data_IF_826567758996
#
_entry.id   IF_826567758996
#
_cell.length_a   1.000
_cell.length_b   1.000
_cell.length_c   1.000
_cell.angle_alpha   90.00
_cell.angle_beta   90.00
_cell.angle_gamma   90.00
#
_symmetry.space_group_name_H-M   'P 1'
#
loop_
_entity.id
_entity.type
_entity.pdbx_description
1 polymer ?
#
# COMPACT_ATOMS: atom_id res chain seq x y z
N UNK A 1 5.87 11.81 51.18
CA UNK A 1 4.29 11.72 50.97
C UNK A 1 4.12 12.37 50.37
N UNK A 2 3.21 11.33 49.00
CA UNK A 2 2.36 10.48 49.14
C UNK A 2 2.52 10.29 47.01
N UNK A 3 2.88 8.68 47.22
CA UNK A 3 3.16 8.33 45.83
C UNK A 3 1.57 7.72 45.40
N UNK A 4 1.12 7.94 44.42
CA UNK A 4 0.10 7.63 43.91
C UNK A 4 -0.26 6.01 42.82
N UNK A 5 -0.74 5.42 43.65
CA UNK A 5 -0.80 3.82 43.04
C UNK A 5 -2.20 3.46 42.05
N UNK A 6 -2.22 4.09 40.98
CA UNK A 6 -3.29 3.38 40.45
C UNK A 6 -3.21 1.71 40.21
N UNK A 7 -4.59 1.13 41.04
CA UNK A 7 -4.79 -0.28 41.10
C UNK A 7 -5.22 -0.29 39.70
N UNK A 8 -5.12 -1.44 39.01
CA UNK A 8 -5.70 -1.99 37.92
C UNK A 8 -7.02 -3.12 38.19
N UNK A 9 -8.25 -2.38 38.59
CA UNK A 9 -9.18 -3.21 38.85
C UNK A 9 -9.45 -4.01 37.41
N UNK A 10 -9.32 -5.51 37.31
CA UNK A 10 -9.91 -6.35 36.87
C UNK A 10 -10.97 -6.65 37.29
N UNK A 11 -12.09 -6.54 35.88
CA UNK A 11 -13.59 -6.71 36.77
C UNK A 11 -14.00 -8.03 36.09
N UNK A 12 -14.00 -9.11 36.95
CA UNK A 12 -14.57 -10.72 36.18
C UNK A 12 -15.91 -10.32 36.57
N UNK A 13 -16.05 -11.04 34.36
CA UNK A 13 -17.11 -10.71 34.00
C UNK A 13 -17.77 -12.36 34.99
N UNK A 14 -19.29 -12.30 35.55
CA UNK A 14 -19.76 -13.58 35.88
C UNK A 14 -20.15 -14.16 34.66
N UNK A 15 -19.71 -15.24 34.03
CA UNK A 15 -19.89 -16.27 33.34
C UNK A 15 -20.36 -17.45 34.07
N UNK A 16 -21.63 -17.83 33.85
CA UNK A 16 -22.86 -19.27 34.81
C UNK A 16 -22.09 -20.38 35.09
N UNK A 17 -21.65 -21.01 36.20
CA UNK A 17 -21.15 -22.57 35.93
C UNK A 17 -22.10 -23.56 35.33
N UNK A 18 -20.82 -24.24 34.82
CA UNK A 18 -21.02 -25.23 34.19
C UNK A 18 -19.76 -26.23 35.30
N UNK A 19 -20.74 -26.78 36.34
CA UNK A 19 -19.96 -27.85 37.44
C UNK A 19 -19.37 -28.61 36.51
N UNK A 20 -17.76 -28.24 36.88
CA UNK A 20 -17.06 -29.47 36.26
C UNK A 20 -16.57 -30.27 37.79
N UNK A 21 -17.30 -31.22 37.57
CA UNK A 21 -17.46 -32.67 37.89
C UNK A 21 -15.87 -32.51 38.33
N UNK A 22 -15.65 -33.03 40.11
CA UNK A 22 -14.56 -33.32 40.63
C UNK A 22 -14.07 -34.67 40.14
N UNK A 23 -13.02 -34.69 39.22
CA UNK A 23 -12.14 -35.95 38.19
C UNK A 23 -11.42 -36.39 39.83
N UNK A 24 -11.29 -37.03 40.44
CA UNK A 24 -10.69 -37.57 41.59
C UNK A 24 -8.86 -37.27 40.76
N UNK A 25 -8.16 -36.50 41.65
CA UNK A 25 -6.79 -36.67 42.16
C UNK A 25 -6.15 -38.05 41.84
N UNK A 26 -5.77 -38.49 40.82
CA UNK A 26 -5.66 -40.35 40.70
C UNK A 26 -5.03 -40.13 39.80
N UNK A 27 -5.06 -39.25 38.63
CA UNK A 27 -4.03 -39.88 37.08
C UNK A 27 -2.29 -39.75 37.25
N UNK A 28 -2.00 -40.59 37.05
CA UNK A 28 -0.48 -40.65 37.42
C UNK A 28 -0.02 -39.55 36.31
N UNK A 29 0.73 -39.03 36.54
CA UNK A 29 1.97 -38.01 35.95
C UNK A 29 2.09 -39.38 34.92
N UNK A 30 2.05 -38.84 33.60
CA UNK A 30 3.03 -39.29 32.55
C UNK A 30 4.31 -39.43 33.09
N UNK A 31 4.48 -40.01 33.59
CA UNK A 31 6.46 -40.39 33.98
C UNK A 31 6.42 -40.83 32.27
N UNK A 32 6.98 -40.15 31.11
CA UNK A 32 7.61 -40.60 30.28
C UNK A 32 8.58 -40.77 30.46
N UNK A 33 8.83 -42.23 30.93
CA UNK A 33 10.50 -43.24 31.63
C UNK A 33 11.57 -42.59 30.48
N UNK A 34 12.37 -41.57 31.33
CA UNK A 34 13.30 -41.15 30.76
C UNK A 34 14.14 -41.73 29.90
N UNK A 35 14.21 -41.76 28.71
CA UNK A 35 14.71 -42.57 27.53
C UNK A 35 16.13 -42.48 27.90
N UNK A 36 16.47 -43.50 28.38
CA UNK A 36 17.83 -44.21 29.07
C UNK A 36 18.67 -43.95 27.72
N UNK A 37 19.35 -43.06 26.89
CA UNK A 37 19.90 -42.60 26.03
C UNK A 37 19.72 -41.70 24.93
N UNK A 38 18.68 -40.80 25.37
CA UNK A 38 18.14 -39.52 24.68
C UNK A 38 19.49 -38.31 24.99
N UNK A 39 19.19 -37.48 24.17
CA UNK A 39 20.32 -36.02 24.14
C UNK A 39 19.58 -35.36 24.55
N UNK A 40 19.61 -34.37 25.77
CA UNK A 40 18.73 -33.58 26.45
C UNK A 40 18.57 -32.96 25.32
N UNK A 41 17.18 -32.33 24.56
CA UNK A 41 16.58 -31.38 23.23
C UNK A 41 17.56 -30.13 23.51
N UNK A 42 17.16 -29.57 25.26
CA UNK A 42 17.83 -28.45 25.85
C UNK A 42 19.78 -28.10 25.05
N UNK A 43 20.00 -29.14 25.37
CA UNK A 43 21.71 -29.27 25.66
C UNK A 43 22.44 -28.36 24.06
N UNK A 44 23.14 -27.44 25.09
CA UNK A 44 23.29 -26.57 23.94
C UNK A 44 24.97 -26.71 23.68
N UNK A 45 25.88 -27.05 22.68
CA UNK A 45 27.73 -26.96 22.48
C UNK A 45 28.29 -25.19 21.84
N UNK A 46 28.70 -24.65 22.65
CA UNK A 46 29.40 -23.53 21.80
C UNK A 46 31.04 -23.63 21.66
N UNK A 47 31.52 -23.42 20.72
CA UNK A 47 32.37 -23.95 20.03
C UNK A 47 33.91 -22.94 20.62
N UNK A 48 34.29 -22.91 21.41
CA UNK A 48 34.88 -21.61 22.16
C UNK A 48 36.13 -21.11 21.23
N UNK A 49 36.15 -21.35 20.32
CA UNK A 49 37.29 -20.63 19.42
C UNK A 49 36.04 -20.74 17.80
N UNK A 50 37.08 -19.67 16.89
CA UNK A 50 35.99 -19.76 15.62
C UNK A 50 36.41 -21.01 14.80
N UNK A 51 35.66 -21.39 14.41
CA UNK A 51 35.73 -22.26 13.40
C UNK A 51 36.00 -22.29 11.69
N UNK A 52 36.61 -23.01 11.02
CA UNK A 52 37.04 -23.39 9.35
C UNK A 52 37.17 -24.47 9.39
N UNK A 53 37.77 -24.80 8.01
CA UNK A 53 37.68 -26.38 7.70
C UNK A 53 36.18 -27.36 7.88
N UNK A 54 37.00 -28.66 7.93
CA UNK A 54 35.70 -29.30 8.43
C UNK A 54 35.47 -29.27 9.70
N UNK A 55 34.39 -29.30 10.55
CA UNK A 55 34.07 -29.49 11.56
C UNK A 55 33.42 -30.59 11.74
N UNK A 56 33.48 -31.53 12.78
CA UNK A 56 32.30 -32.77 13.32
C UNK A 56 31.81 -32.08 14.65
N UNK A 57 30.17 -32.17 14.44
CA UNK A 57 29.36 -32.18 15.22
C UNK A 57 28.86 -33.60 16.43
N UNK A 58 28.66 -33.55 17.01
CA UNK A 58 29.14 -34.74 17.87
C UNK A 58 27.49 -34.79 18.38
N UNK A 59 26.56 -35.33 18.21
CA UNK A 59 25.20 -35.28 18.33
C UNK A 59 24.75 -35.86 19.59
N UNK A 60 25.74 -36.69 20.15
CA UNK A 60 25.74 -37.41 21.47
C UNK A 60 26.05 -36.33 22.51
N UNK A 61 26.28 -35.54 22.40
CA UNK A 61 26.98 -34.57 22.82
C UNK A 61 26.17 -32.89 23.81
N UNK A 62 25.16 -32.46 22.25
CA UNK A 62 23.83 -31.42 22.53
C UNK A 62 23.23 -31.68 21.37
N UNK A 63 22.16 -31.20 21.48
CA UNK A 63 20.89 -31.09 20.48
C UNK A 63 21.10 -29.51 19.82
N UNK A 64 21.88 -28.42 20.52
CA UNK A 64 22.14 -27.28 19.49
C UNK A 64 23.63 -27.18 19.55
N UNK A 65 24.32 -26.90 18.06
CA UNK A 65 25.73 -25.79 17.84
C UNK A 65 25.35 -24.87 17.87
N UNK A 66 26.52 -24.11 18.05
CA UNK A 66 26.67 -22.63 18.00
C UNK A 66 27.96 -22.20 17.52
N UNK A 67 29.08 -22.06 16.55
CA UNK A 67 29.87 -22.01 15.81
C UNK A 67 30.00 -20.79 15.03
N UNK A 68 31.22 -19.73 15.55
CA UNK A 68 31.79 -18.75 14.70
C UNK A 68 32.56 -19.20 13.82
N UNK A 69 31.85 -18.84 12.64
CA UNK A 69 33.03 -18.52 11.57
C UNK A 69 33.81 -17.55 11.23
N UNK A 70 35.23 -18.16 11.03
CA UNK A 70 36.33 -17.17 10.18
C UNK A 70 36.45 -18.32 9.37
N UNK A 71 36.57 -18.94 8.65
CA UNK A 71 37.13 -19.62 7.24
C UNK A 71 35.41 -20.28 6.39
N UNK A 72 35.64 -20.53 5.22
CA UNK A 72 34.84 -22.00 4.54
C UNK A 72 34.69 -22.58 5.19
N UNK A 73 33.56 -23.53 5.95
CA UNK A 73 33.30 -24.66 6.70
C UNK A 73 32.47 -24.96 6.64
N UNK A 74 32.44 -26.49 6.67
CA UNK A 74 31.58 -27.74 5.87
C UNK A 74 31.76 -28.66 7.44
N UNK A 75 29.78 -28.72 7.95
CA UNK A 75 30.06 -29.36 8.98
C UNK A 75 29.67 -30.91 8.86
N UNK A 76 29.81 -31.78 9.30
CA UNK A 76 29.86 -33.64 9.56
C UNK A 76 28.97 -34.08 10.69
N UNK A 77 28.08 -34.36 10.97
CA UNK A 77 27.04 -35.40 11.62
C UNK A 77 28.06 -36.20 12.16
N UNK A 78 28.28 -36.89 13.63
CA UNK A 78 28.74 -37.84 14.30
C UNK A 78 28.16 -38.46 15.15
N UNK A 79 28.11 -39.28 15.82
CA UNK A 79 27.78 -40.52 17.15
C UNK A 79 26.38 -40.20 17.35
N UNK A 80 25.51 -40.34 16.74
CA UNK A 80 24.07 -40.45 16.22
C UNK A 80 23.62 -41.12 17.43
N UNK A 81 22.98 -41.08 18.40
CA UNK A 81 21.97 -41.71 19.51
C UNK A 81 21.87 -42.78 18.86
N UNK A 82 21.91 -44.31 19.92
CA UNK A 82 21.50 -45.40 19.31
C UNK A 82 20.21 -45.59 19.80
N UNK A 83 18.85 -46.24 18.68
CA UNK A 83 17.65 -46.15 19.08
C UNK A 83 16.65 -45.13 18.26
N UNK A 84 15.50 -45.82 18.28
CA UNK A 84 14.27 -45.54 17.52
C UNK A 84 14.14 -43.79 17.84
N UNK A 85 14.71 -42.99 18.38
CA UNK A 85 14.22 -41.39 18.38
C UNK A 85 14.72 -41.05 17.67
N UNK A 86 14.18 -40.01 16.59
CA UNK A 86 14.34 -39.03 16.14
C UNK A 86 15.13 -37.98 16.72
N UNK A 87 16.38 -37.68 16.52
CA UNK A 87 17.36 -36.59 17.34
C UNK A 87 17.32 -35.56 16.43
N UNK A 88 16.84 -34.35 16.73
CA UNK A 88 16.62 -32.93 15.91
C UNK A 88 18.23 -31.87 15.80
N UNK A 89 19.20 -32.54 15.36
CA UNK A 89 20.06 -31.60 15.97
C UNK A 89 19.76 -29.94 15.21
N UNK A 90 20.71 -28.98 16.12
CA UNK A 90 20.19 -27.33 15.79
C UNK A 90 21.74 -27.31 15.45
N UNK A 91 21.72 -26.48 14.50
CA UNK A 91 22.99 -25.72 13.80
C UNK A 91 23.36 -24.26 13.88
N UNK A 92 23.38 -23.48 14.43
CA UNK A 92 23.65 -21.80 14.39
C UNK A 92 25.35 -21.80 13.97
N UNK A 93 25.28 -20.67 12.87
CA UNK A 93 26.33 -20.48 12.00
C UNK A 93 26.32 -18.59 12.25
N UNK A 94 27.16 -18.51 13.01
CA UNK A 94 27.68 -16.83 12.68
C UNK A 94 28.95 -16.19 11.93
N UNK A 95 28.67 -15.42 11.12
CA UNK A 95 29.64 -15.34 10.43
C UNK A 95 30.34 -14.34 11.42
N UNK A 96 31.93 -14.28 11.13
CA UNK A 96 32.53 -13.32 12.01
C UNK A 96 32.39 -11.82 11.56
N UNK A 97 33.02 -11.25 11.84
CA UNK A 97 33.34 -9.61 11.27
C UNK A 97 33.73 -9.74 9.48
N UNK A 98 34.26 -10.32 9.37
CA UNK A 98 34.97 -10.16 7.76
C UNK A 98 33.82 -10.76 6.82
N UNK A 99 33.16 -12.12 7.44
CA UNK A 99 31.91 -12.50 6.63
C UNK A 99 32.56 -13.19 5.31
N UNK A 100 31.77 -13.37 3.87
CA UNK A 100 31.99 -14.38 2.87
C UNK A 100 32.60 -16.02 3.44
N UNK A 101 32.00 -16.33 4.60
CA UNK A 101 32.54 -17.66 4.62
C UNK A 101 31.34 -18.82 4.12
N UNK A 102 31.87 -19.51 3.37
CA UNK A 102 31.06 -20.46 2.51
C UNK A 102 30.55 -21.58 3.63
N UNK A 103 29.05 -21.90 3.75
CA UNK A 103 28.98 -22.44 4.86
C UNK A 103 28.15 -24.18 3.84
N UNK A 104 28.81 -25.50 4.31
CA UNK A 104 28.21 -26.80 3.31
C UNK A 104 27.96 -27.77 4.51
N UNK A 105 27.59 -29.18 3.98
CA UNK A 105 27.20 -30.12 4.69
C UNK A 105 27.54 -31.37 4.45
N UNK A 106 28.04 -32.07 4.62
CA UNK A 106 28.56 -33.49 4.42
C UNK A 106 27.44 -34.60 4.81
N UNK A 107 26.79 -35.13 3.86
CA UNK A 107 25.95 -36.45 4.36
C UNK A 107 24.07 -35.99 4.70
N UNK A 108 23.85 -34.58 3.88
CA UNK A 108 22.76 -34.03 4.55
C UNK A 108 21.91 -33.95 2.93
N UNK A 109 20.75 -34.30 3.11
CA UNK A 109 19.51 -34.20 1.80
C UNK A 109 18.19 -33.62 2.31
N UNK A 110 18.69 -32.13 1.41
CA UNK A 110 18.12 -31.23 1.64
C UNK A 110 16.57 -31.17 1.33
N UNK A 111 15.11 -30.85 2.17
CA UNK A 111 13.95 -31.14 1.82
C UNK A 111 13.50 -28.93 1.49
N UNK A 112 12.62 -29.05 0.55
CA UNK A 112 12.32 -30.59 -0.55
C UNK A 112 13.41 -30.86 -1.18
N UNK A 113 13.27 -31.95 -2.01
CA UNK A 113 14.45 -32.59 -2.07
C UNK A 113 15.57 -32.15 -3.26
N UNK A 114 16.86 -31.58 -2.75
CA UNK A 114 18.09 -31.10 -4.03
C UNK A 114 17.96 -29.63 -4.10
N UNK A 115 17.45 -29.18 -2.92
CA UNK A 115 17.37 -27.51 -2.80
C UNK A 115 18.11 -27.20 -1.64
N UNK A 116 19.46 -27.09 -2.23
CA UNK A 116 20.36 -26.75 -0.81
C UNK A 116 19.47 -25.02 -0.27
N UNK A 117 19.78 -25.12 1.03
CA UNK A 117 19.74 -23.59 1.54
C UNK A 117 20.55 -22.53 1.23
N UNK A 118 20.00 -20.97 1.10
CA UNK A 118 20.77 -20.12 0.20
C UNK A 118 21.59 -20.01 1.85
N UNK A 119 22.94 -19.98 2.37
CA UNK A 119 23.65 -19.52 3.26
C UNK A 119 23.76 -17.72 3.62
N UNK A 120 23.48 -17.19 4.34
CA UNK A 120 23.80 -15.59 4.18
C UNK A 120 25.35 -15.28 4.87
N UNK A 121 25.94 -14.67 3.99
CA UNK A 121 27.06 -15.05 4.26
C UNK A 121 28.23 -13.38 4.54
N UNK A 122 27.11 -12.14 5.50
CA UNK A 122 27.78 -10.77 5.58
C UNK A 122 27.95 -11.09 6.83
N UNK A 123 29.19 -10.03 6.64
CA UNK A 123 29.82 -10.24 8.10
C UNK A 123 28.71 -10.09 9.52
N UNK A 124 28.80 -10.89 10.66
CA UNK A 124 27.84 -11.11 11.52
C UNK A 124 26.35 -11.61 10.77
N UNK A 125 25.84 -12.00 10.43
CA UNK A 125 25.08 -12.95 9.50
C UNK A 125 25.02 -14.17 10.63
N UNK A 126 23.42 -14.55 11.05
CA UNK A 126 23.51 -15.55 11.80
C UNK A 126 22.47 -16.40 10.99
N UNK A 127 22.95 -17.97 10.39
CA UNK A 127 22.41 -18.82 10.07
C UNK A 127 22.12 -19.78 11.01
N UNK A 128 20.78 -20.25 11.00
CA UNK A 128 19.94 -21.26 12.04
C UNK A 128 19.84 -22.44 10.88
N UNK A 129 19.86 -23.53 11.01
CA UNK A 129 19.23 -25.05 10.31
C UNK A 129 19.40 -26.31 11.06
N UNK A 130 17.68 -26.68 11.05
CA UNK A 130 17.50 -27.62 11.86
C UNK A 130 17.68 -28.49 11.04
N UNK A 131 18.22 -29.89 11.70
CA UNK A 131 18.43 -31.21 11.01
C UNK A 131 17.74 -32.26 11.82
N UNK A 132 17.23 -33.53 10.99
CA UNK A 132 16.47 -34.85 12.00
C UNK A 132 17.26 -36.09 11.07
N UNK A 133 17.67 -37.58 11.79
CA UNK A 133 17.06 -38.70 11.68
C UNK A 133 16.36 -39.23 11.88
N UNK A 134 16.22 -40.57 10.85
CA UNK A 134 15.10 -41.42 11.44
C UNK A 134 15.68 -42.85 11.80
N UNK A 135 17.20 -42.87 11.21
CA UNK A 135 17.68 -44.14 11.33
C UNK A 135 19.20 -43.90 11.60
N UNK A 136 19.11 -43.07 12.58
CA UNK A 136 20.42 -43.20 13.44
C UNK A 136 21.46 -43.04 13.09
N UNK A 137 21.31 -41.68 11.84
CA UNK A 137 22.51 -40.49 11.14
C UNK A 137 22.72 -41.43 10.10
N UNK A 138 22.31 -42.60 9.62
CA UNK A 138 22.72 -43.33 8.30
C UNK A 138 22.54 -42.19 7.02
N UNK A 139 20.62 -41.24 7.37
CA UNK A 139 19.92 -40.89 7.00
C UNK A 139 19.87 -39.47 7.30
N UNK A 140 20.50 -38.44 6.67
CA UNK A 140 19.95 -37.04 7.69
C UNK A 140 19.61 -36.30 6.87
N UNK A 141 18.74 -35.48 7.07
CA UNK A 141 17.17 -34.78 6.93
C UNK A 141 18.12 -32.90 6.93
N UNK A 142 18.29 -32.06 6.11
CA UNK A 142 18.13 -30.84 6.93
C UNK A 142 16.77 -30.25 6.40
N UNK A 143 16.56 -29.30 7.14
CA UNK A 143 15.72 -28.07 6.78
C UNK A 143 16.11 -27.03 6.71
N UNK A 144 16.28 -26.25 6.09
CA UNK A 144 16.68 -24.91 5.96
C UNK A 144 15.99 -24.54 6.64
N UNK A 145 15.10 -23.28 7.80
CA UNK A 145 14.83 -22.39 7.41
C UNK A 145 15.44 -21.28 6.80
N UNK A 146 14.84 -20.65 5.48
CA UNK A 146 15.70 -19.37 5.09
C UNK A 146 14.79 -18.40 6.58
N UNK A 147 16.33 -17.95 7.42
CA UNK A 147 16.01 -17.39 8.33
C UNK A 147 15.45 -16.11 7.09
N UNK A 148 14.61 -15.54 7.58
CA UNK A 148 14.70 -14.20 6.28
C UNK A 148 15.33 -13.02 7.02
N UNK A 149 16.54 -13.00 7.66
CA UNK A 149 17.39 -11.91 7.71
C UNK A 149 17.44 -11.07 5.93
N UNK A 150 17.27 -12.00 4.89
CA UNK A 150 17.20 -11.06 3.15
C UNK A 150 16.91 -12.31 2.40
N UNK A 151 15.23 -12.34 2.99
CA UNK A 151 14.67 -12.40 1.42
C UNK A 151 15.23 -12.00 0.28
N UNK A 152 16.41 -12.21 -0.89
CA UNK A 152 16.65 -12.58 -2.05
C UNK A 152 15.27 -12.53 -3.03
N UNK A 153 13.96 -13.44 -2.95
CA UNK A 153 12.71 -13.04 -3.65
C UNK A 153 12.54 -11.82 -3.70
N UNK A 154 12.74 -10.27 -2.74
CA UNK A 154 12.22 -9.30 -2.54
C UNK A 154 10.58 -8.83 -2.12
N UNK A 155 10.10 -10.12 -2.06
CA UNK A 155 8.78 -10.13 -1.17
C UNK A 155 9.08 -9.66 -0.01
N UNK A 156 9.00 -8.20 1.06
CA UNK A 156 9.43 -8.35 2.22
C UNK A 156 8.13 -9.02 3.09
N UNK A 157 8.76 -9.53 4.15
CA UNK A 157 8.53 -10.57 5.19
C UNK A 157 7.50 -9.91 5.94
N UNK A 158 7.68 -8.58 5.99
CA UNK A 158 6.98 -7.62 6.86
C UNK A 158 5.91 -7.31 5.70
N UNK A 159 5.08 -8.16 5.90
CA UNK A 159 3.65 -7.73 5.38
C UNK A 159 3.45 -7.32 6.84
N UNK A 160 3.26 -6.08 7.77
CA UNK A 160 3.26 -5.48 9.00
C UNK A 160 1.74 -5.77 8.90
N UNK A 161 1.60 -5.81 9.88
CA UNK A 161 0.37 -7.18 10.84
C UNK A 161 -1.03 -6.59 10.08
N UNK A 162 -1.28 -5.41 9.46
CA UNK A 162 -2.62 -4.49 8.65
C UNK A 162 -2.38 -4.14 6.97
N UNK A 163 -1.58 -5.13 6.40
CA UNK A 163 -1.91 -5.61 5.25
C UNK A 163 -2.02 -3.98 3.98
N UNK A 164 -2.30 -3.03 4.62
CA UNK A 164 -2.17 -1.44 4.14
C UNK A 164 -1.24 -1.42 2.82
N UNK A 165 -0.44 -1.60 3.04
CA UNK A 165 0.78 -1.10 1.91
C UNK A 165 0.94 -2.47 0.66
N UNK A 166 0.13 -3.56 0.30
CA UNK A 166 -0.28 -4.32 -0.32
C UNK A 166 0.93 -5.88 -0.06
N UNK A 167 0.75 -6.34 -0.68
CA UNK A 167 1.85 -7.64 -0.57
C UNK A 167 3.20 -7.27 -1.44
N UNK A 168 3.15 -6.47 -2.68
CA UNK A 168 4.11 -6.54 -3.39
C UNK A 168 4.25 -7.39 -4.86
N UNK A 169 3.21 -8.42 -4.72
CA UNK A 169 3.39 -9.01 -6.09
C UNK A 169 3.52 -9.02 -7.32
N UNK A 170 3.38 -7.70 -7.68
CA UNK A 170 3.72 -6.78 -8.80
C UNK A 170 5.36 -6.64 -9.20
N UNK A 171 6.20 -6.91 -7.94
CA UNK A 171 7.02 -6.78 -8.02
C UNK A 171 7.84 -5.22 -7.90
N UNK A 172 9.01 -4.74 -8.37
CA UNK A 172 9.44 -3.63 -8.05
C UNK A 172 9.92 -2.57 -9.31
N UNK A 173 9.17 -1.60 -9.44
CA UNK A 173 8.88 -0.42 -10.42
C UNK A 173 9.81 0.57 -10.79
N UNK A 174 10.65 1.28 -11.66
CA UNK A 174 11.37 2.12 -11.84
C UNK A 174 10.89 2.72 -13.18
N UNK A 175 10.78 4.21 -12.90
CA UNK A 175 9.90 4.58 -13.56
C UNK A 175 10.85 6.02 -14.62
N UNK A 176 11.45 5.33 -15.17
CA UNK A 176 13.22 6.66 -15.83
C UNK A 176 12.45 6.90 -17.04
N UNK A 177 11.29 7.03 -18.00
CA UNK A 177 10.83 7.06 -19.41
C UNK A 177 11.10 6.53 -20.36
N UNK A 178 12.30 5.50 -20.15
CA UNK A 178 12.29 4.51 -21.32
C UNK A 178 11.84 3.05 -20.80
N UNK A 179 11.86 2.45 -19.62
CA UNK A 179 11.13 0.87 -18.89
C UNK A 179 9.84 0.83 -19.64
N UNK A 180 9.45 0.13 -19.88
CA UNK A 180 8.27 -0.87 -20.34
C UNK A 180 7.68 -2.03 -19.36
N UNK A 181 6.77 -1.82 -19.03
CA UNK A 181 5.79 -2.90 -17.83
C UNK A 181 4.64 -3.24 -18.70
N UNK A 182 5.13 -4.43 -19.37
CA UNK A 182 3.75 -4.80 -19.96
C UNK A 182 2.87 -5.17 -19.02
N UNK A 183 1.25 -5.15 -20.04
CA UNK A 183 0.37 -5.71 -18.38
C UNK A 183 -0.20 -5.43 -17.25
N UNK A 184 0.71 -4.24 -16.63
CA UNK A 184 0.72 -3.80 -15.18
C UNK A 184 0.48 -1.88 -15.33
N UNK A 185 1.21 -1.62 -15.99
CA UNK A 185 1.87 0.12 -16.88
C UNK A 185 1.53 0.20 -18.48
N UNK A 186 0.60 1.15 -18.71
CA UNK A 186 0.28 1.79 -20.04
C UNK A 186 1.77 2.95 -19.99
N UNK A 187 2.45 3.26 -21.12
CA UNK A 187 3.63 3.98 -21.04
C UNK A 187 3.06 4.89 -22.96
N UNK A 188 3.72 6.17 -22.41
CA UNK A 188 3.81 7.19 -23.51
C UNK A 188 5.05 8.23 -23.21
N UNK A 189 6.71 8.16 -23.94
CA UNK A 189 7.45 8.73 -23.24
C UNK A 189 7.52 8.36 -21.58
N UNK A 190 7.40 9.55 -21.54
CA UNK A 190 8.18 9.97 -19.94
C UNK A 190 6.54 10.06 -19.15
N UNK A 191 5.56 9.27 -19.54
CA UNK A 191 4.15 8.80 -18.79
C UNK A 191 3.65 7.63 -18.55
N UNK A 192 3.65 7.51 -17.52
CA UNK A 192 3.17 6.04 -17.31
C UNK A 192 1.61 6.07 -16.71
N UNK A 193 0.54 4.79 -16.95
CA UNK A 193 -0.50 5.03 -15.92
C UNK A 193 -0.73 3.58 -15.73
N UNK A 194 -1.42 3.33 -14.50
CA UNK A 194 -2.17 2.15 -13.80
C UNK A 194 -2.98 1.38 -14.95
N UNK A 195 -2.65 0.52 -15.39
CA UNK A 195 -4.15 -0.48 -15.89
C UNK A 195 -4.79 -1.12 -14.88
N UNK A 196 -4.50 -1.44 -13.66
CA UNK A 196 -5.10 -2.08 -12.49
C UNK A 196 -4.65 -1.26 -11.25
N UNK A 197 -5.42 -1.61 -10.02
CA UNK A 197 -4.09 -1.89 -8.85
C UNK A 197 -2.85 -2.43 -8.78
N UNK A 198 -2.52 -1.41 -8.53
CA UNK A 198 -0.82 -1.87 -8.37
C UNK A 198 -0.15 -2.35 -7.07
N UNK A 199 0.14 -3.41 -6.72
CA UNK A 199 0.60 -4.02 -5.53
C UNK A 199 2.39 -4.22 -5.81
N UNK A 200 3.35 -2.65 -5.44
CA UNK A 200 4.42 -3.01 -6.14
C UNK A 200 5.25 -3.20 -4.57
N UNK A 201 6.71 -4.21 -5.01
CA UNK A 201 7.38 -4.04 -3.83
C UNK A 201 7.82 -2.79 -3.39
N UNK A 202 8.47 -2.32 -4.51
CA UNK A 202 8.98 -0.89 -4.37
C UNK A 202 8.97 0.03 -5.49
N UNK A 203 8.46 1.27 -5.65
CA UNK A 203 8.64 2.44 -7.04
C UNK A 203 9.40 3.30 -6.96
N UNK A 204 10.27 3.77 -8.26
CA UNK A 204 11.05 5.01 -8.38
C UNK A 204 10.31 5.36 -9.18
N UNK A 205 10.11 6.93 -9.09
CA UNK A 205 9.77 8.21 -10.22
C UNK A 205 10.69 8.67 -10.55
N UNK A 206 11.31 8.57 -11.77
CA UNK A 206 12.58 9.45 -12.06
C UNK A 206 12.07 10.50 -12.53
N UNK A 207 12.71 12.06 -12.43
CA UNK A 207 12.81 13.29 -12.42
C UNK A 207 12.01 13.74 -13.98
N UNK A 208 10.91 14.19 -14.19
CA UNK A 208 10.45 14.73 -15.50
C UNK A 208 9.25 13.53 -15.84
N UNK A 209 9.20 12.42 -14.71
CA UNK A 209 8.25 10.93 -15.53
C UNK A 209 6.90 11.38 -14.64
N UNK A 210 6.08 11.21 -15.29
CA UNK A 210 4.54 10.84 -14.65
C UNK A 210 4.42 9.87 -14.74
N UNK A 211 3.97 9.28 -13.38
CA UNK A 211 2.65 8.34 -13.11
C UNK A 211 1.57 8.69 -12.46
N UNK A 212 0.62 8.18 -13.47
CA UNK A 212 -0.82 8.88 -13.55
C UNK A 212 -1.43 7.23 -12.93
N UNK A 213 -2.45 7.26 -11.73
CA UNK A 213 -3.53 6.43 -11.19
C UNK A 213 -4.55 6.09 -11.85
N UNK A 214 -4.40 6.38 -12.91
CA UNK A 214 -5.70 6.74 -13.77
C UNK A 214 -5.70 6.04 -15.18
N UNK A 215 -5.97 4.66 -15.55
CA UNK A 215 -5.86 4.08 -16.73
C UNK A 215 -5.40 4.41 -18.05
N UNK A 216 -4.75 5.28 -18.63
CA UNK A 216 -4.61 5.86 -19.96
C UNK A 216 -6.19 5.87 -20.27
N UNK A 217 -6.67 7.21 -19.47
CA UNK A 217 -7.80 8.00 -19.13
C UNK A 217 -9.28 7.07 -19.27
N UNK A 218 -9.24 5.83 -18.94
CA UNK A 218 -10.36 4.99 -18.72
C UNK A 218 -11.17 4.88 -17.16
N UNK A 219 -9.70 4.34 -16.35
CA UNK A 219 -10.42 4.22 -14.59
C UNK A 219 -9.47 4.83 -13.77
N UNK A 220 -10.10 5.40 -12.49
CA UNK A 220 -9.08 5.23 -11.61
C UNK A 220 -8.66 4.16 -10.55
N UNK A 221 -7.41 3.54 -10.00
CA UNK A 221 -6.89 3.38 -9.51
C UNK A 221 -5.87 3.33 -8.30
N UNK A 222 -5.70 2.15 -7.68
CA UNK A 222 -5.05 2.73 -6.15
C UNK A 222 -3.37 2.15 -6.37
N UNK A 223 -2.77 2.70 -5.67
CA UNK A 223 -0.74 2.45 -5.30
C UNK A 223 -0.52 1.69 -4.22
N UNK A 224 -0.34 0.25 -4.00
CA UNK A 224 0.23 0.21 -2.53
C UNK A 224 1.07 -0.33 -2.78
N UNK A 225 2.29 -0.02 -2.22
CA UNK A 225 4.04 -0.10 -2.33
C UNK A 225 4.18 -0.33 -0.72
N UNK A 226 4.79 -1.97 -0.81
CA UNK A 226 4.70 -2.94 -0.24
C UNK A 226 6.10 -2.80 1.09
N UNK A 227 6.95 -1.74 0.34
CA UNK A 227 8.51 -0.89 0.67
C UNK A 227 8.22 0.33 0.19
N UNK A 228 9.45 0.87 -0.78
CA UNK A 228 9.51 2.31 -0.12
C UNK A 228 9.15 2.72 -1.70
N UNK A 229 7.96 3.93 -1.90
CA UNK A 229 8.07 4.78 -2.84
C UNK A 229 9.35 6.11 -3.08
N UNK A 230 10.16 6.02 -3.95
CA UNK A 230 10.87 7.04 -3.81
C UNK A 230 10.55 8.13 -4.84
N UNK A 231 9.74 9.06 -4.77
CA UNK A 231 9.47 10.26 -5.85
C UNK A 231 10.02 11.33 -6.28
N UNK A 232 10.96 11.06 -7.49
CA UNK A 232 11.31 12.78 -7.71
C UNK A 232 10.44 13.44 -8.95
N UNK A 233 9.35 12.64 -9.18
CA UNK A 233 8.77 12.90 -10.77
C UNK A 233 7.37 13.70 -10.47
N UNK A 234 6.30 13.02 -10.80
CA UNK A 234 4.92 13.36 -10.24
C UNK A 234 3.78 11.51 -10.51
N UNK A 235 3.50 11.80 -9.20
CA UNK A 235 2.50 10.92 -8.65
C UNK A 235 1.15 11.77 -8.90
N UNK A 236 0.25 11.21 -10.21
CA UNK A 236 -0.85 12.27 -10.08
C UNK A 236 -2.33 11.70 -9.97
N UNK A 237 -3.42 12.05 -10.39
CA UNK A 237 -4.42 11.72 -10.91
C UNK A 237 -5.13 12.90 -11.38
N UNK A 238 -5.42 13.04 -12.82
CA UNK A 238 -6.24 14.28 -13.98
C UNK A 238 -7.52 13.57 -14.41
N UNK A 239 -8.11 14.22 -14.77
CA UNK A 239 -9.76 14.38 -15.23
C UNK A 239 -9.94 13.95 -16.74
N UNK A 240 -10.37 13.13 -17.39
CA UNK A 240 -10.39 12.34 -18.82
C UNK A 240 -10.12 13.32 -19.76
N UNK A 241 -10.91 14.44 -19.52
CA UNK A 241 -10.91 15.17 -20.45
C UNK A 241 -11.05 16.67 -20.26
N UNK A 242 -10.24 18.20 -20.20
CA UNK A 242 -10.80 18.93 -19.66
C UNK A 242 -11.94 19.92 -20.44
N UNK A 243 -12.74 21.07 -20.07
CA UNK A 243 -13.79 21.55 -20.88
C UNK A 243 -13.08 22.33 -21.66
N UNK A 244 -14.08 22.51 -23.05
CA UNK A 244 -13.88 23.52 -23.86
C UNK A 244 -14.64 23.85 -24.87
N UNK A 245 -14.85 25.59 -24.94
CA UNK A 245 -16.13 26.08 -24.91
C UNK A 245 -16.96 26.03 -24.25
N UNK A 246 -18.61 25.32 -25.12
CA UNK A 246 -19.32 24.95 -24.62
C UNK A 246 -19.51 23.59 -24.12
N UNK A 247 -18.54 22.67 -24.51
CA UNK A 247 -18.69 21.16 -24.52
C UNK A 247 -17.92 20.95 -22.86
N UNK A 248 -19.07 20.19 -22.41
CA UNK A 248 -18.68 19.23 -21.21
C UNK A 248 -17.43 18.64 -21.30
N UNK A 249 -16.27 18.71 -20.38
CA UNK A 249 -15.34 17.28 -20.17
C UNK A 249 -15.75 16.41 -19.52
N UNK A 250 -15.10 15.14 -18.85
CA UNK A 250 -15.49 14.38 -18.79
C UNK A 250 -14.90 14.04 -17.77
N UNK A 251 -14.78 13.36 -16.76
CA UNK A 251 -14.14 12.30 -15.78
C UNK A 251 -13.72 10.80 -16.50
N UNK A 252 -13.06 9.99 -15.45
CA UNK A 252 -12.27 8.33 -15.74
C UNK A 252 -14.18 7.96 -15.64
N UNK A 253 -13.80 6.86 -16.17
CA UNK A 253 -14.90 5.80 -15.42
C UNK A 253 -14.61 5.34 -14.41
N UNK A 254 -15.63 4.37 -13.89
CA UNK A 254 -15.51 3.71 -12.11
C UNK A 254 -14.45 2.99 -12.51
N UNK A 255 -13.39 2.77 -11.40
CA UNK A 255 -12.13 1.51 -11.87
C UNK A 255 -12.59 1.35 -10.35
N UNK A 256 -11.62 0.97 -8.97
CA UNK A 256 -11.39 0.50 -8.04
C UNK A 256 -12.02 1.86 -6.93
N UNK A 257 -11.55 2.94 -7.60
CA UNK A 257 -12.40 4.16 -7.05
C UNK A 257 -13.04 4.77 -7.86
N UNK A 258 -13.95 5.94 -7.21
CA UNK A 258 -14.84 6.38 -8.51
C UNK A 258 -14.55 7.82 -8.43
N UNK A 259 -14.76 8.38 -9.55
CA UNK A 259 -14.70 9.20 -9.97
C UNK A 259 -14.84 10.59 -9.57
N UNK A 260 -14.51 11.64 -9.69
CA UNK A 260 -15.34 12.92 -9.78
C UNK A 260 -16.16 13.08 -10.69
N UNK A 261 -17.14 14.29 -10.55
CA UNK A 261 -18.37 14.63 -11.21
C UNK A 261 -18.13 15.01 -12.22
N UNK A 262 -19.20 14.71 -13.33
CA UNK A 262 -18.63 15.22 -14.62
C UNK A 262 -19.54 16.78 -14.59
N UNK A 263 -19.32 17.60 -15.41
CA UNK A 263 -19.56 19.12 -15.33
C UNK A 263 -20.98 19.27 -16.16
N UNK A 264 -21.98 20.08 -15.91
CA UNK A 264 -22.92 20.74 -17.27
C UNK A 264 -22.09 21.22 -18.25
N UNK A 265 -22.63 21.18 -19.48
CA UNK A 265 -22.40 21.70 -20.43
C UNK A 265 -22.80 23.19 -20.42
N UNK A 266 -22.64 24.49 -21.65
CA UNK A 266 -22.89 25.59 -21.63
C UNK A 266 -24.33 25.81 -22.44
N UNK A 267 -25.16 26.42 -21.93
CA UNK A 267 -26.04 26.72 -22.45
C UNK A 267 -26.37 28.49 -23.39
N UNK A 268 -26.87 28.41 -24.50
CA UNK A 268 -27.71 29.46 -24.81
C UNK A 268 -28.00 30.51 -24.44
N UNK A 269 -29.19 29.98 -23.32
CA UNK A 269 -30.30 31.17 -22.81
C UNK A 269 -29.32 32.11 -22.41
N UNK A 270 -30.00 33.16 -21.99
CA UNK A 270 -29.79 34.28 -21.46
C UNK A 270 -30.26 34.02 -19.72
N UNK A 271 -29.32 33.76 -18.84
CA UNK A 271 -29.42 33.97 -17.60
C UNK A 271 -29.86 32.32 -17.26
N UNK A 272 -29.60 31.54 -18.30
CA UNK A 272 -29.96 29.64 -17.97
C UNK A 272 -28.40 29.64 -17.60
N UNK A 273 -28.73 29.45 -16.07
CA UNK A 273 -27.48 28.80 -15.12
C UNK A 273 -27.62 26.94 -15.87
N UNK A 274 -26.23 26.59 -16.19
CA UNK A 274 -26.17 25.03 -16.10
C UNK A 274 -26.98 24.63 -15.29
N UNK A 275 -27.55 23.43 -14.90
CA UNK A 275 -27.77 22.44 -13.62
C UNK A 275 -26.58 21.92 -13.55
N UNK A 276 -26.18 22.81 -11.84
CA UNK A 276 -25.01 21.87 -11.13
C UNK A 276 -25.49 20.07 -11.24
N UNK A 277 -24.33 19.76 -11.66
CA UNK A 277 -24.51 18.01 -11.47
C UNK A 277 -25.33 17.85 -10.54
N UNK A 278 -26.17 16.89 -10.07
CA UNK A 278 -26.58 16.14 -8.92
C UNK A 278 -25.60 15.82 -8.23
N UNK A 279 -25.51 16.63 -6.91
CA UNK A 279 -24.10 15.97 -5.98
C UNK A 279 -24.82 14.75 -5.51
N UNK A 280 -23.53 13.80 -4.97
CA UNK A 280 -23.63 12.64 -4.07
C UNK A 280 -23.87 13.72 -2.95
N UNK A 281 -24.05 12.46 -2.08
CA UNK A 281 -24.24 12.69 -0.32
C UNK A 281 -22.91 13.05 0.21
N UNK A 282 -22.58 14.70 0.39
CA UNK A 282 -21.40 15.43 0.80
C UNK A 282 -20.48 15.93 -0.39
N UNK A 283 -20.91 15.72 -1.57
CA UNK A 283 -20.38 16.18 -2.59
C UNK A 283 -21.29 17.48 -3.93
N UNK A 284 -21.19 18.48 -3.77
CA UNK A 284 -21.81 19.30 -4.22
C UNK A 284 -21.59 19.49 -5.30
N UNK A 285 -22.00 19.39 -6.82
CA UNK A 285 -21.16 19.90 -7.78
C UNK A 285 -21.37 21.74 -7.98
N UNK A 286 -20.51 22.37 -8.00
CA UNK A 286 -20.54 23.76 -8.58
C UNK A 286 -21.90 24.51 -8.74
N UNK A 287 -22.97 24.88 -8.41
CA UNK A 287 -23.92 25.80 -8.96
C UNK A 287 -23.68 26.47 -10.66
N UNK A 288 -24.46 26.16 -11.21
CA UNK A 288 -24.41 27.37 -12.74
C UNK A 288 -24.31 28.05 -12.21
N UNK A 289 -23.53 29.54 -13.16
CA UNK A 289 -23.70 30.46 -13.01
C UNK A 289 -24.71 31.30 -12.83
N UNK A 290 -25.13 32.07 -12.12
CA UNK A 290 -26.43 33.02 -11.24
C UNK A 290 -27.14 33.37 -12.93
N UNK A 291 -28.56 33.79 -12.39
CA UNK A 291 -29.49 33.91 -13.55
C UNK A 291 -29.54 35.27 -14.59
N UNK A 292 -27.94 35.83 -14.51
CA UNK A 292 -27.86 36.96 -15.34
C UNK A 292 -27.56 36.50 -16.56
N UNK A 293 -27.96 36.92 -17.59
CA UNK A 293 -27.21 36.79 -18.86
C UNK A 293 -25.78 37.36 -18.36
N UNK A 294 -25.06 36.57 -19.17
CA UNK A 294 -23.54 37.06 -18.99
C UNK A 294 -22.98 35.90 -17.93
N UNK A 295 -23.27 36.00 -16.77
CA UNK A 295 -22.43 35.22 -15.33
C UNK A 295 -21.96 33.93 -15.89
N UNK A 296 -20.47 33.88 -15.14
CA UNK A 296 -19.45 32.91 -15.18
C UNK A 296 -20.49 31.32 -13.94
N UNK A 297 -19.56 30.73 -14.34
CA UNK A 297 -19.81 29.70 -14.18
C UNK A 297 -19.25 29.55 -12.60
N UNK A 298 -19.63 29.00 -11.25
CA UNK A 298 -19.39 28.47 -10.18
C UNK A 298 -18.00 28.05 -10.01
N UNK A 299 -16.94 27.96 -9.38
CA UNK A 299 -16.06 26.76 -9.12
C UNK A 299 -17.01 25.87 -8.39
N UNK A 300 -16.16 24.45 -8.69
CA UNK A 300 -16.74 23.55 -8.16
C UNK A 300 -15.69 23.34 -6.07
N UNK A 301 -16.94 23.54 -5.68
CA UNK A 301 -16.52 23.25 -3.91
C UNK A 301 -17.47 22.07 -3.47
N UNK A 302 -16.41 20.78 -2.83
CA UNK A 302 -17.05 20.11 -1.79
C UNK A 302 -16.76 20.07 -0.54
N UNK A 303 -17.91 20.43 0.48
CA UNK A 303 -17.88 20.06 2.24
C UNK A 303 -17.89 18.91 2.07
N UNK A 304 -16.80 18.22 3.09
CA UNK A 304 -17.61 16.91 3.94
C UNK A 304 -18.62 16.77 4.32
N UNK A 305 -20.09 17.02 4.14
CA UNK A 305 -20.90 17.25 4.91
C UNK A 305 -20.99 17.08 6.31
N UNK A 306 -21.45 17.75 7.26
CA UNK A 306 -21.56 17.41 8.81
C UNK A 306 -22.23 16.60 8.97
N UNK A 307 -21.45 15.14 9.73
CA UNK A 307 -22.53 13.94 9.82
C UNK A 307 -21.99 13.04 9.50
N UNK A 308 -21.02 12.85 8.65
CA UNK A 308 -20.06 11.93 8.16
C UNK A 308 -18.98 11.25 9.09
N UNK A 309 -19.51 10.35 9.71
CA UNK A 309 -18.43 9.58 10.55
C UNK A 309 -17.71 9.07 9.28
N UNK A 310 -15.83 9.37 9.61
CA UNK A 310 -15.26 8.16 9.09
C UNK A 310 -15.42 6.87 9.62
N UNK A 311 -15.57 5.58 9.47
CA UNK A 311 -15.72 4.36 9.60
C UNK A 311 -15.04 4.24 10.69
N UNK A 312 -15.39 4.25 12.06
CA UNK A 312 -14.66 3.85 13.31
C UNK A 312 -13.51 2.91 13.43
N UNK A 313 -13.50 1.94 12.52
CA UNK A 313 -12.37 1.15 12.43
C UNK A 313 -11.79 1.28 11.04
N UNK A 314 -10.10 1.06 11.53
CA UNK A 314 -8.85 0.87 10.46
C UNK A 314 -9.25 -0.44 10.40
N UNK A 315 -8.89 -1.43 9.43
CA UNK A 315 -7.78 -0.94 7.97
C UNK A 315 -9.15 -0.77 6.99
N UNK A 316 -10.32 -0.83 7.45
CA UNK A 316 -11.90 -0.70 6.42
C UNK A 316 -11.92 0.53 5.77
N UNK A 317 -11.88 1.58 7.10
CA UNK A 317 -12.07 3.13 6.56
C UNK A 317 -11.20 2.95 5.33
N UNK A 318 -10.00 2.70 5.04
CA UNK A 318 -9.02 3.40 4.20
C UNK A 318 -8.63 2.36 3.13
N UNK A 319 -9.56 0.81 3.54
CA UNK A 319 -9.44 0.05 1.74
C UNK A 319 -10.47 0.08 1.08
N UNK A 320 -11.72 0.60 1.83
CA UNK A 320 -13.06 0.43 1.45
C UNK A 320 -12.73 1.07 -0.17
N UNK A 321 -13.26 0.36 -1.42
CA UNK A 321 -13.12 0.80 -2.74
C UNK A 321 -14.84 0.70 -2.40
N UNK A 322 -15.00 1.56 -3.57
CA UNK A 322 -17.10 1.92 -3.69
C UNK A 322 -18.01 0.23 -3.94
N UNK A 323 -18.63 -0.08 -2.86
CA UNK A 323 -19.07 -1.00 -3.03
C UNK A 323 -20.63 -1.50 -3.89
N UNK A 324 -20.16 -1.95 -4.94
CA UNK A 324 -21.01 -2.05 -6.28
C UNK A 324 -21.87 -1.03 -7.11
N UNK A 325 -21.97 -1.19 -8.05
CA UNK A 325 -22.28 -0.40 -8.91
C UNK A 325 -24.40 -0.33 -8.75
N UNK A 326 -24.64 -1.18 -7.71
CA UNK A 326 -26.17 -1.06 -7.22
C UNK A 326 -26.87 -1.34 -6.52
N UNK A 327 -26.29 -0.59 -5.56
CA UNK A 327 -26.53 -0.33 -4.11
C UNK A 327 -27.13 1.12 -4.04
N UNK A 328 -28.45 1.22 -4.32
CA UNK A 328 -29.16 2.30 -4.13
C UNK A 328 -28.82 2.93 -2.47
N UNK A 329 -27.91 3.41 -1.87
CA UNK A 329 -27.56 3.99 -0.67
C UNK A 329 -26.25 3.24 -0.25
N UNK A 330 -25.42 2.56 -1.38
CA UNK A 330 -23.82 2.56 -0.93
C UNK A 330 -23.13 3.79 -0.25
N UNK A 331 -22.53 3.82 0.50
CA UNK A 331 -21.72 4.66 1.16
C UNK A 331 -20.40 5.01 0.90
N UNK A 332 -20.26 6.07 -0.75
CA UNK A 332 -19.16 6.14 -0.96
C UNK A 332 -18.05 7.18 0.22
N UNK A 333 -16.79 6.29 0.23
CA UNK A 333 -16.08 6.56 1.55
C UNK A 333 -14.78 7.98 1.00
N UNK A 334 -14.71 7.84 -0.28
CA UNK A 334 -13.41 8.43 -1.16
C UNK A 334 -14.30 9.18 -2.60
N UNK A 335 -15.12 9.54 -2.72
CA UNK A 335 -15.86 10.23 -3.92
C UNK A 335 -15.03 11.29 -4.61
N UNK A 336 -14.52 11.26 -6.01
CA UNK A 336 -13.68 12.81 -6.32
C UNK A 336 -14.78 13.77 -6.66
N UNK A 337 -13.57 14.75 -6.91
CA UNK A 337 -14.31 16.27 -6.63
C UNK A 337 -15.39 16.32 -7.28
N UNK A 338 -15.78 17.78 -6.89
CA UNK A 338 -16.80 18.28 -7.22
C UNK A 338 -16.07 19.02 -8.77
N UNK A 339 -17.49 18.89 -9.51
CA UNK A 339 -17.51 19.40 -10.96
C UNK A 339 -17.68 21.31 -10.87
N UNK A 340 -17.12 21.81 -11.73
CA UNK A 340 -17.69 22.98 -11.58
C UNK A 340 -19.09 23.45 -12.71
N UNK A 341 -19.56 25.09 -12.19
CA UNK A 341 -21.01 24.81 -13.10
C UNK A 341 -20.60 25.39 -14.59
N UNK A 342 -21.62 25.71 -15.40
CA UNK A 342 -21.28 26.16 -16.70
C UNK A 342 -21.76 27.33 -16.57
N UNK A 343 -20.74 28.30 -17.31
CA UNK A 343 -21.48 29.95 -17.51
C UNK A 343 -22.57 30.00 -18.01
N UNK A 344 -23.17 30.93 -18.33
CA UNK A 344 -24.17 31.23 -18.75
C UNK A 344 -24.11 31.97 -20.37
N UNK A 345 -25.44 32.18 -21.18
CA UNK A 345 -25.20 32.25 -22.60
C UNK A 345 -25.66 33.67 -22.70
N UNK A 346 -25.60 34.35 -23.67
CA UNK A 346 -26.08 36.04 -23.78
C UNK A 346 -27.68 36.01 -25.05
N UNK A 347 -28.34 34.61 -25.08
CA UNK A 347 -29.33 34.35 -25.88
C UNK A 347 -29.29 34.07 -27.02
N UNK A 348 -27.44 33.90 -27.90
CA UNK A 348 -27.51 33.64 -29.29
C UNK A 348 -26.32 33.04 -28.89
N UNK A 349 -25.03 33.24 -28.22
CA UNK A 349 -23.80 32.73 -27.87
C UNK A 349 -24.00 31.65 -26.69
N UNK A 350 -23.13 30.45 -26.56
CA UNK A 350 -23.34 29.77 -25.68
C UNK A 350 -22.22 29.86 -24.56
N UNK A 351 -22.71 29.94 -23.23
CA UNK A 351 -21.91 29.85 -22.29
C UNK A 351 -20.90 28.53 -21.90
N UNK A 352 -19.54 29.07 -21.58
CA UNK A 352 -18.35 27.73 -21.73
C UNK A 352 -18.89 26.78 -20.21
N UNK A 353 -18.50 25.00 -20.62
CA UNK A 353 -18.68 24.24 -19.77
C UNK A 353 -18.19 24.64 -18.23
N UNK A 354 -18.53 23.93 -17.45
CA UNK A 354 -18.06 23.98 -16.32
C UNK A 354 -16.82 22.68 -16.26
N UNK A 355 -15.85 22.52 -15.10
CA UNK A 355 -14.59 22.01 -15.63
C UNK A 355 -15.25 20.41 -14.35
N UNK A 356 -14.51 19.27 -15.07
CA UNK A 356 -14.79 18.32 -14.63
C UNK A 356 -13.88 17.90 -13.12
N UNK A 357 -14.44 17.41 -11.62
CA UNK A 357 -14.09 17.51 -10.76
C UNK A 357 -13.11 16.30 -10.76
N UNK A 358 -11.75 16.84 -9.93
CA UNK A 358 -11.11 16.02 -9.64
C UNK A 358 -10.49 14.20 -9.35
N UNK A 359 -9.98 13.17 -9.76
CA UNK A 359 -10.38 11.50 -9.52
C UNK A 359 -9.36 11.98 -8.24
N UNK A 360 -9.89 10.90 -7.53
CA UNK A 360 -8.87 10.55 -6.20
C UNK A 360 -7.94 9.61 -6.20
N UNK A 361 -6.94 10.04 -5.47
CA UNK A 361 -5.48 9.96 -6.11
C UNK A 361 -5.01 9.16 -4.59
N UNK A 362 -4.36 7.85 -4.25
CA UNK A 362 -4.29 6.97 -3.82
C UNK A 362 -3.28 6.67 -3.28
N UNK A 363 -2.64 6.64 -2.49
CA UNK A 363 -1.26 6.10 -2.47
C UNK A 363 -0.85 5.61 -0.85
N UNK A 364 -0.39 4.04 -0.96
CA UNK A 364 -0.09 3.65 0.45
C UNK A 364 1.27 2.85 0.14
N UNK A 365 2.05 3.48 1.05
CA UNK A 365 3.70 3.18 0.85
C UNK A 365 4.09 2.91 2.51
N UNK A 366 5.29 1.53 2.68
CA UNK A 366 5.88 1.54 4.01
C UNK A 366 6.48 2.90 4.33
N UNK A 367 7.53 3.34 3.31
CA UNK A 367 8.61 4.80 3.22
C UNK A 367 8.01 5.46 1.87
N UNK A 368 7.98 6.92 2.44
CA UNK A 368 7.56 7.95 1.44
C UNK A 368 8.88 8.94 0.84
N UNK A 369 9.38 8.72 -0.21
CA UNK A 369 10.68 9.60 -0.26
C UNK A 369 10.00 10.64 -1.53
N UNK A 370 9.59 12.03 -1.04
CA UNK A 370 8.79 12.23 -2.23
C UNK A 370 9.62 13.95 -2.38
N UNK A 371 10.62 13.78 -2.97
CA UNK A 371 11.06 15.23 -3.40
C UNK A 371 10.52 15.79 -4.74
N UNK A 372 9.68 15.19 -5.76
CA UNK A 372 8.88 15.75 -6.59
C UNK A 372 7.40 16.16 -6.01
N UNK A 373 6.30 15.70 -6.52
CA UNK A 373 4.96 15.98 -6.45
C UNK A 373 3.87 14.77 -6.41
N UNK A 374 2.83 14.73 -5.68
CA UNK A 374 2.16 13.66 -5.39
C UNK A 374 0.70 14.61 -5.52
N UNK A 375 -0.26 14.69 -6.48
CA UNK A 375 -1.09 15.76 -6.73
C UNK A 375 -2.47 15.22 -7.10
N UNK A 376 -3.62 15.84 -7.03
CA UNK A 376 -5.07 15.69 -7.20
C UNK A 376 -5.45 16.10 -8.07
N UNK A 377 -5.44 16.69 -9.63
CA UNK A 377 -5.79 17.95 -10.14
C UNK A 377 -7.91 17.84 -10.60
N UNK A 378 -8.03 18.98 -10.42
CA UNK A 378 -9.85 19.29 -11.13
C UNK A 378 -9.11 19.67 -12.28
N UNK A 379 -10.57 19.83 -13.26
CA UNK A 379 -10.23 20.17 -14.59
C UNK A 379 -10.84 21.46 -14.87
N UNK A 380 -9.81 22.23 -16.12
CA UNK A 380 -10.45 23.72 -16.10
C UNK A 380 -11.34 23.89 -16.79
N UNK A 381 -12.35 24.72 -16.40
CA UNK A 381 -13.56 25.36 -17.38
C UNK A 381 -13.70 25.78 -18.97
N UNK A 382 -14.41 25.48 -19.83
CA UNK A 382 -14.67 25.99 -20.77
C UNK A 382 -14.63 27.19 -21.21
N UNK A 383 -13.77 27.94 -22.17
CA UNK A 383 -14.76 29.21 -22.04
C UNK A 383 -15.46 29.74 -22.92
N UNK A 384 -16.44 31.06 -22.83
CA UNK A 384 -17.38 31.15 -23.64
C UNK A 384 -17.41 31.02 -25.01
N UNK A 385 -18.40 30.89 -26.15
CA UNK A 385 -18.26 30.75 -27.09
C UNK A 385 -19.05 32.03 -27.71
N UNK A 386 -18.64 33.17 -27.84
CA UNK A 386 -18.69 34.69 -29.02
C UNK A 386 -19.75 35.59 -27.83
N UNK A 387 -20.04 37.12 -28.62
CA UNK A 387 -20.72 37.47 -27.65
C UNK A 387 -20.28 37.84 -26.88
N UNK A 388 -21.43 37.72 -25.23
CA UNK A 388 -21.23 38.26 -23.90
C UNK A 388 -21.14 37.22 -23.39
N UNK A 389 -20.68 35.80 -23.70
CA UNK A 389 -21.27 34.75 -22.93
C UNK A 389 -20.38 34.25 -21.86
N UNK A 390 -20.23 34.50 -20.45
CA UNK A 390 -19.57 33.38 -19.55
C UNK A 390 -18.81 32.77 -19.77
N UNK A 391 -17.45 32.61 -18.80
CA UNK A 391 -16.84 31.45 -19.07
C UNK A 391 -17.52 30.46 -17.94
N UNK A 392 -17.02 28.66 -18.11
CA UNK A 392 -17.28 27.95 -17.16
C UNK A 392 -16.23 27.90 -15.82
N UNK A 393 -16.44 27.61 -14.51
CA UNK A 393 -16.34 27.38 -13.45
C UNK A 393 -14.95 26.22 -13.40
N UNK A 394 -14.10 25.80 -12.95
CA UNK A 394 -13.00 24.74 -12.67
C UNK A 394 -13.57 23.93 -11.91
N UNK A 395 -13.65 22.79 -12.09
CA UNK A 395 -13.85 21.42 -11.02
C UNK A 395 -12.64 21.53 -10.08
N UNK A 396 -13.63 21.26 -8.57
CA UNK A 396 -12.31 20.91 -7.45
C UNK A 396 -11.27 19.62 -7.32
N UNK A 397 -10.17 19.69 -7.30
CA UNK A 397 -9.19 19.14 -6.50
C UNK A 397 -10.09 17.76 -6.22
N UNK A 398 -9.49 16.11 -6.87
CA UNK A 398 -9.67 15.60 -5.76
C UNK A 398 -9.12 15.27 -4.92
N UNK A 399 -9.93 14.22 -4.10
CA UNK A 399 -9.04 13.80 -2.61
C UNK A 399 -8.01 13.16 -2.71
N UNK A 400 -6.81 13.52 -1.72
CA UNK A 400 -5.76 12.73 -2.09
C UNK A 400 -5.72 11.96 -0.77
N UNK A 401 -5.28 10.73 -0.55
CA UNK A 401 -5.31 9.64 0.30
C UNK A 401 -3.95 8.88 0.45
N UNK A 402 -2.84 9.25 1.76
CA UNK A 402 -1.58 8.68 1.45
C UNK A 402 -1.35 8.14 3.22
N UNK A 403 -0.97 6.90 2.51
CA UNK A 403 -0.84 5.91 4.06
C UNK A 403 0.24 5.80 3.78
N UNK A 404 1.39 5.98 5.47
CA UNK A 404 2.84 5.02 5.34
C UNK A 404 3.06 5.58 6.47
N UNK A 405 4.47 4.43 6.96
CA UNK A 405 4.76 3.87 7.93
C UNK A 405 6.07 5.36 8.34
N UNK A 406 6.85 5.78 7.11
CA UNK A 406 7.37 6.84 7.09
C UNK A 406 7.60 7.86 5.90
N UNK A 407 6.77 9.22 6.07
CA UNK A 407 7.19 10.25 5.04
C UNK A 407 7.97 11.33 5.05
N UNK A 408 8.80 11.75 4.29
CA UNK A 408 9.65 12.86 4.42
C UNK A 408 9.84 13.46 2.33
N UNK A 409 9.80 14.47 2.85
CA UNK A 409 9.71 15.71 1.47
C UNK A 409 8.10 16.28 1.27
N UNK A 410 7.99 16.74 0.46
CA UNK A 410 7.08 17.82 0.07
C UNK A 410 5.27 17.12 0.25
N UNK A 411 4.68 17.91 0.52
CA UNK A 411 3.53 17.38 0.85
C UNK A 411 2.55 17.32 -0.23
N UNK A 412 1.83 16.20 0.28
CA UNK A 412 0.22 15.76 -1.23
C UNK A 412 -0.27 17.01 -1.34
N UNK A 413 -1.09 17.11 -2.75
CA UNK A 413 -1.77 18.51 -2.80
C UNK A 413 -3.43 17.89 -3.77
N UNK A 414 -3.75 19.10 -3.11
CA UNK A 414 -5.46 18.52 -4.01
C UNK A 414 -5.54 20.17 -5.03
N UNK A 415 -5.41 20.16 -5.96
CA UNK A 415 -5.58 21.56 -6.68
C UNK A 415 -7.04 21.72 -7.38
N UNK A 416 -7.83 22.48 -7.71
CA UNK A 416 -9.14 22.95 -8.51
C UNK A 416 -8.23 23.41 -9.72
N UNK A 417 -9.92 23.25 -10.26
CA UNK A 417 -9.10 23.86 -12.10
C UNK A 417 -9.47 25.25 -12.29
N UNK A 418 -8.61 25.97 -13.00
CA UNK A 418 -8.71 27.16 -13.56
C UNK A 418 -10.48 27.21 -13.53
N UNK A 419 -10.59 28.07 -13.87
CA UNK A 419 -12.20 29.17 -14.61
C UNK A 419 -11.63 29.20 -16.10
N UNK A 420 -12.85 29.02 -16.81
CA UNK A 420 -13.06 29.35 -18.44
C UNK A 420 -12.81 31.01 -18.68
N UNK A 421 -12.22 31.57 -19.53
CA UNK A 421 -12.33 32.60 -20.08
C UNK A 421 -13.72 33.21 -20.54
N UNK A 422 -14.16 34.18 -20.11
CA UNK A 422 -14.98 35.09 -20.62
C UNK A 422 -15.16 35.44 -21.83
N UNK A 423 -16.32 36.16 -22.73
CA UNK A 423 -16.21 36.54 -24.17
C UNK A 423 -16.97 38.15 -23.40
N UNK A 424 -16.47 38.72 -24.58
CA UNK A 424 -17.17 39.98 -24.46
C UNK A 424 -17.20 41.08 -23.12
N UNK A 425 -18.50 41.31 -23.09
CA UNK A 425 -19.17 41.53 -21.46
C UNK A 425 -19.20 40.41 -20.67
N UNK A 426 -18.86 39.30 -20.69
CA UNK A 426 -19.21 38.09 -19.73
C UNK A 426 -18.20 38.38 -19.08
N UNK A 427 -18.92 36.97 -17.49
CA UNK A 427 -17.86 36.93 -16.52
C UNK A 427 -17.05 35.86 -16.87
N UNK A 428 -15.94 35.88 -16.22
CA UNK A 428 -15.23 34.85 -15.77
C UNK A 428 -15.25 33.75 -15.08
N UNK A 429 -15.53 32.49 -15.47
CA UNK A 429 -15.60 31.07 -14.50
C UNK A 429 -15.17 31.60 -13.11
N UNK A 430 -15.67 30.98 -12.01
CA UNK A 430 -14.52 31.04 -11.05
C UNK A 430 -13.32 29.38 -10.95
N UNK A 431 -12.53 29.77 -10.48
CA UNK A 431 -11.70 28.67 -10.10
C UNK A 431 -12.13 28.00 -9.07
N UNK A 432 -12.17 26.21 -8.82
CA UNK A 432 -12.52 25.22 -8.35
C UNK A 432 -11.77 25.49 -7.28
N UNK A 433 -11.99 25.01 -5.95
CA UNK A 433 -11.66 24.45 -4.78
C UNK A 433 -10.70 23.67 -4.63
N UNK A 434 -9.99 23.28 -3.52
CA UNK A 434 -8.73 22.36 -3.35
C UNK A 434 -10.11 21.00 -2.90
N UNK A 435 -9.41 19.70 -3.25
CA UNK A 435 -9.99 18.94 -2.26
C UNK A 435 -9.27 18.58 -1.20
N UNK A 436 -9.81 17.40 -0.52
CA UNK A 436 -8.95 16.85 0.80
C UNK A 436 -8.10 16.22 0.46
N UNK A 437 -7.14 16.59 1.77
CA UNK A 437 -5.89 16.20 1.62
C UNK A 437 -5.65 15.01 3.17
N UNK A 438 -5.70 13.81 2.97
CA UNK A 438 -5.76 13.01 4.40
C UNK A 438 -4.07 12.55 4.09
N UNK A 439 -3.33 12.40 5.25
CA UNK A 439 -1.82 11.45 5.34
C UNK A 439 -2.38 10.84 7.26
N UNK A 440 -2.39 9.47 6.74
CA UNK A 440 -2.23 8.66 7.83
C UNK A 440 -0.77 7.86 8.25
N UNK A 441 0.03 8.06 9.31
CA UNK A 441 0.82 7.58 9.42
C UNK A 441 0.15 6.02 9.99
N UNK A 442 0.83 5.14 9.92
CA UNK A 442 0.67 3.71 10.76
C UNK A 442 2.08 3.19 11.27
#
# INVERSE_FOLDING_TARGET
MSTSRRSLLLSAAAAGGVALGTAAAGGAEDASAATTGGVDPSSTKIFAAPVSGNVNLDVSTAAVFVCTLAGNTTFTFQNWPAGAVTTEPTVIAVQDSTGQHGISFTGVSWLPAGALPAFQTEPNEVNVTGFFSTDNGTTVYGQGAPVDGARSDGAPADGGPSGFYGDGGDGAFVLDGTRTYAGVLGKSGSYYWLLRDLFASSVTVGSGVTLQLAGGATASYRLFCAGTLDNAGSVVTYVNTASSGRTAGSNLATGTLKPGLNPPSGGTGAGAAGTGGAGRPGLSAGSGGGSGARAGGAGGVSSLAAGYSLPQALPWAAMMAATGPNVTGGIDYFPGGAGGGAGAGDGTNAGGAGGPGGNPLFVAARKILNSGQIVAYGGGGGAGTGGDAGGGGGGQGGPVMVIHGGFTGNDPKSVGGPGGAKQGNGNPGGAGGAGWVVRLAN
#
